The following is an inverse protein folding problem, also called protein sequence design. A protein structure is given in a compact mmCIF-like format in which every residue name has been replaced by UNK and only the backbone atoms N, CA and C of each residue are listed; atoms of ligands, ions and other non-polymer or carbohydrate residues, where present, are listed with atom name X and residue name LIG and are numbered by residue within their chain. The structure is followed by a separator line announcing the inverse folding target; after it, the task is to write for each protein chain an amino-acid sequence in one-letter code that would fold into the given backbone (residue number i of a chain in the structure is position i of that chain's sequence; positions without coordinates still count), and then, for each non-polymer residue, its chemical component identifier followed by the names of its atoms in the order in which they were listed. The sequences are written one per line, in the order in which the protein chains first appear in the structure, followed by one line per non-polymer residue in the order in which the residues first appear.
data_IF_909322610016
#
_entry.id   IF_909322610016
#
_cell.length_a   1.000
_cell.length_b   1.000
_cell.length_c   1.000
_cell.angle_alpha   90.00
_cell.angle_beta   90.00
_cell.angle_gamma   90.00
#
_symmetry.space_group_name_H-M   'P 1'
#
loop_
_entity.id
_entity.type
_entity.pdbx_description
1 polymer ?
#
# COMPACT_ATOMS: atom_id res chain seq x y z
N UNK A 1 -37.58 20.75 -24.30
CA UNK A 1 -37.36 20.86 -22.45
C UNK A 1 -37.93 19.74 -21.93
N UNK A 2 -39.08 19.11 -21.72
CA UNK A 2 -39.68 17.65 -21.64
C UNK A 2 -38.75 16.82 -21.92
N UNK A 3 -38.68 16.55 -23.38
CA UNK A 3 -38.20 15.81 -24.19
C UNK A 3 -36.46 15.94 -23.83
N UNK A 4 -35.46 16.98 -23.43
CA UNK A 4 -34.48 17.04 -23.04
C UNK A 4 -34.05 16.45 -21.57
N UNK A 5 -34.88 16.83 -20.98
CA UNK A 5 -34.80 16.03 -19.44
C UNK A 5 -35.16 14.87 -19.83
N UNK A 6 -35.86 13.77 -20.26
CA UNK A 6 -36.00 12.26 -20.94
C UNK A 6 -34.56 12.07 -20.89
N UNK A 7 -33.88 13.07 -22.19
CA UNK A 7 -32.47 12.58 -22.59
C UNK A 7 -31.75 12.47 -21.81
N UNK A 8 -31.34 13.64 -20.71
CA UNK A 8 -30.71 13.46 -20.00
C UNK A 8 -30.98 12.80 -18.47
N UNK A 9 -31.70 12.47 -18.45
CA UNK A 9 -32.51 11.19 -17.22
C UNK A 9 -31.46 9.78 -17.86
N UNK A 10 -31.88 9.33 -19.43
CA UNK A 10 -30.91 8.47 -20.31
C UNK A 10 -29.69 7.96 -20.09
N UNK A 11 -28.86 9.48 -20.49
CA UNK A 11 -27.46 9.69 -20.32
C UNK A 11 -27.08 9.33 -18.94
N UNK A 12 -27.45 9.96 -17.68
CA UNK A 12 -26.93 9.54 -16.49
C UNK A 12 -27.09 7.98 -16.00
N UNK A 13 -28.27 7.52 -16.24
CA UNK A 13 -28.67 6.06 -15.98
C UNK A 13 -27.15 5.03 -16.59
N UNK A 14 -26.89 5.71 -17.98
CA UNK A 14 -25.82 4.97 -19.22
C UNK A 14 -24.80 5.03 -17.97
N UNK A 15 -24.63 6.53 -17.72
CA UNK A 15 -23.11 6.87 -17.27
C UNK A 15 -22.90 5.82 -15.99
N UNK A 16 -24.01 5.82 -15.12
CA UNK A 16 -24.02 5.83 -13.48
C UNK A 16 -24.18 3.60 -14.16
N UNK A 17 -24.77 3.22 -15.00
CA UNK A 17 -24.31 2.16 -15.26
C UNK A 17 -22.60 1.64 -16.10
N UNK A 18 -21.84 2.56 -16.71
CA UNK A 18 -20.65 2.82 -16.91
C UNK A 18 -19.80 2.48 -15.87
N UNK A 19 -20.72 3.39 -14.50
CA UNK A 19 -19.51 3.76 -13.84
C UNK A 19 -19.24 2.47 -12.45
N UNK A 20 -20.55 1.34 -12.55
CA UNK A 20 -20.48 0.65 -11.55
C UNK A 20 -19.42 -0.16 -12.01
N UNK A 21 -19.63 -0.91 -13.73
CA UNK A 21 -18.65 -1.44 -14.15
C UNK A 21 -17.63 -1.00 -14.34
N UNK A 22 -16.79 -0.01 -13.99
CA UNK A 22 -15.39 0.60 -14.32
C UNK A 22 -15.05 0.45 -12.31
N UNK A 23 -15.79 0.84 -11.90
CA UNK A 23 -15.67 0.85 -10.40
C UNK A 23 -15.12 -1.04 -10.13
N UNK A 24 -16.24 -1.39 -10.61
CA UNK A 24 -15.74 -3.28 -10.35
C UNK A 24 -14.79 -3.64 -10.87
N UNK A 25 -14.52 -3.19 -11.71
CA UNK A 25 -12.77 -3.44 -12.39
C UNK A 25 -11.57 -3.22 -11.75
N UNK A 26 -12.25 -1.62 -11.37
CA UNK A 26 -11.01 -1.22 -10.68
C UNK A 26 -10.92 -1.48 -9.12
N UNK A 27 -11.94 -2.31 -8.24
CA UNK A 27 -11.54 -3.11 -7.36
C UNK A 27 -10.97 -4.47 -7.74
N UNK A 28 -11.25 -5.46 -8.60
CA UNK A 28 -10.61 -6.21 -9.19
C UNK A 28 -9.12 -5.84 -9.15
N UNK A 29 -8.85 -5.03 -9.65
CA UNK A 29 -7.36 -4.59 -10.31
C UNK A 29 -6.75 -3.78 -9.11
N UNK A 30 -7.58 -2.97 -7.75
CA UNK A 30 -6.88 -2.64 -6.78
C UNK A 30 -6.79 -3.52 -5.45
N UNK A 31 -7.07 -5.02 -5.82
CA UNK A 31 -6.72 -5.85 -4.82
C UNK A 31 -5.99 -5.73 -3.55
N UNK A 32 -6.09 -5.25 -2.66
CA UNK A 32 -5.21 -4.71 -1.88
C UNK A 32 -4.01 -5.74 -1.33
N UNK A 33 -4.77 -6.83 -1.44
CA UNK A 33 -4.07 -8.53 -1.21
C UNK A 33 -2.89 -8.39 -1.89
N UNK A 34 -2.65 -8.54 -2.99
CA UNK A 34 -1.58 -8.32 -3.85
C UNK A 34 -0.38 -7.17 -3.47
N UNK A 35 -1.18 -6.17 -3.06
CA UNK A 35 0.03 -5.33 -3.21
C UNK A 35 0.28 -4.99 -1.55
N UNK A 36 -0.15 -5.55 -0.51
CA UNK A 36 0.48 -5.79 0.46
C UNK A 36 1.50 -7.00 0.82
N UNK A 37 1.42 -8.13 -0.29
CA UNK A 37 1.88 -9.27 -0.45
C UNK A 37 3.37 -8.63 -1.38
N UNK A 38 3.21 -8.36 -1.99
CA UNK A 38 4.56 -7.99 -2.78
C UNK A 38 5.28 -6.78 -2.14
N UNK A 39 4.40 -6.04 -1.10
CA UNK A 39 5.38 -4.89 -0.11
C UNK A 39 6.04 -6.22 0.83
N UNK A 40 5.29 -6.72 1.40
CA UNK A 40 5.85 -8.01 2.62
C UNK A 40 7.08 -8.41 2.14
N UNK A 41 6.82 -9.27 0.98
CA UNK A 41 7.82 -9.46 0.36
C UNK A 41 9.63 -8.56 -0.12
N UNK A 42 8.94 -7.81 -0.46
CA UNK A 42 10.09 -6.60 -1.05
C UNK A 42 11.04 -6.40 0.48
N UNK A 43 10.07 -6.03 1.78
CA UNK A 43 10.53 -5.11 3.04
C UNK A 43 11.74 -6.82 3.42
N UNK A 44 10.93 -8.14 3.38
CA UNK A 44 11.34 -9.42 3.49
C UNK A 44 12.70 -9.29 2.69
N UNK A 45 12.61 -9.47 1.66
CA UNK A 45 13.90 -9.62 0.48
C UNK A 45 15.28 -8.26 1.23
N UNK A 46 14.64 -7.00 1.63
CA UNK A 46 15.43 -6.24 1.63
C UNK A 46 16.24 -6.38 3.26
N UNK A 47 15.17 -6.81 4.25
CA UNK A 47 15.80 -6.76 5.47
C UNK A 47 16.73 -8.33 5.45
N UNK A 48 16.31 -9.35 4.23
CA UNK A 48 17.76 -10.31 3.93
C UNK A 48 19.09 -10.41 3.30
N UNK A 49 18.73 -8.86 2.99
CA UNK A 49 20.23 -8.43 2.44
C UNK A 49 21.28 -8.44 3.36
N UNK A 50 22.52 -9.32 2.97
CA UNK A 50 23.67 -8.96 4.20
C UNK A 50 23.87 -8.09 4.61
N UNK A 51 24.19 -6.66 4.14
CA UNK A 51 24.33 -5.64 4.22
C UNK A 51 23.44 -5.20 5.02
N UNK A 52 22.00 -5.31 4.83
CA UNK A 52 20.93 -4.90 6.39
C UNK A 52 20.95 -5.70 7.59
N UNK A 53 21.51 -6.75 6.99
CA UNK A 53 21.76 -7.31 8.29
C UNK A 53 22.74 -7.23 9.42
N UNK A 54 23.69 -6.77 9.06
CA UNK A 54 25.04 -6.62 9.45
C UNK A 54 25.00 -4.97 10.08
N UNK A 55 24.61 -4.24 9.30
CA UNK A 55 24.07 -3.13 9.76
C UNK A 55 23.04 -2.95 11.07
N UNK A 56 21.99 -3.66 11.04
CA UNK A 56 21.01 -4.14 12.16
C UNK A 56 21.68 -4.30 13.86
N UNK A 57 22.84 -5.53 13.34
CA UNK A 57 23.77 -5.77 14.26
C UNK A 57 24.64 -4.83 14.96
N UNK A 58 25.24 -4.03 14.03
CA UNK A 58 26.09 -3.04 14.40
C UNK A 58 25.70 -1.92 15.41
N UNK A 59 24.12 -1.63 14.62
CA UNK A 59 23.48 -0.57 15.16
C UNK A 59 22.78 -0.94 16.51
N UNK A 60 22.39 -2.31 16.56
CA UNK A 60 21.78 -2.70 17.87
C UNK A 60 23.16 -2.96 19.05
N UNK A 61 24.05 -3.37 18.50
CA UNK A 61 25.74 -3.62 19.62
C UNK A 61 25.66 -2.20 19.86
N UNK A 62 25.95 -0.88 19.44
CA UNK A 62 26.24 0.23 19.80
C UNK A 62 25.44 0.63 20.51
N UNK A 63 23.83 0.89 20.43
CA UNK A 63 22.79 1.20 21.58
C UNK A 63 22.92 0.25 22.69
N UNK A 64 23.27 -0.98 22.97
CA UNK A 64 23.80 -1.79 23.96
C UNK A 64 24.95 -1.03 24.65
N UNK A 65 25.89 -0.58 23.87
CA UNK A 65 27.15 -0.05 24.61
C UNK A 65 27.21 1.21 24.84
N UNK A 66 26.20 1.82 24.11
CA UNK A 66 25.54 3.41 25.12
C UNK A 66 25.07 3.03 26.28
N UNK A 67 24.33 2.72 26.04
CA UNK A 67 23.15 2.27 27.19
C UNK A 67 23.82 1.40 28.81
N UNK A 68 24.69 0.60 28.51
CA UNK A 68 25.92 0.51 29.43
C UNK A 68 26.61 1.26 29.71
N UNK A 69 27.23 2.15 29.32
CA UNK A 69 28.12 3.18 29.54
C UNK A 69 27.36 4.11 30.05
N UNK A 70 25.89 4.45 29.96
CA UNK A 70 24.71 5.37 30.43
C UNK A 70 24.77 4.57 31.90
N UNK A 71 25.01 3.54 31.71
CA UNK A 71 24.43 3.29 33.19
C UNK A 71 25.57 3.01 34.59
N UNK A 72 26.97 2.65 33.97
CA UNK A 72 27.99 2.27 34.64
C UNK A 72 28.75 3.71 34.72
N UNK A 73 28.18 5.14 34.03
CA UNK A 73 28.78 6.49 34.34
C UNK A 73 27.74 6.56 35.49
#
# INVERSE_FOLDING_TARGET
MARDTERIEQEIEAARTRLASTLDELAVRADPHRIADDTKQIVVGKLNEPKVKYSLIGAAALVVGLVLLKIFR
#
